data_IF_648436981150
#
_entry.id   IF_648436981150
#
_cell.length_a   1.000
_cell.length_b   1.000
_cell.length_c   1.000
_cell.angle_alpha   90.00
_cell.angle_beta   90.00
_cell.angle_gamma   90.00
#
_symmetry.space_group_name_H-M   'P 1'
#
loop_
_entity.id
_entity.type
_entity.pdbx_description
1 polymer ?
#
# COMPACT_ATOMS: atom_id res chain seq x y z
N UNK A 1 -7.46 31.25 -9.94
CA UNK A 1 -7.71 30.12 -10.69
C UNK A 1 -7.96 28.55 -9.01
N UNK A 2 -8.69 28.26 -8.76
CA UNK A 2 -8.83 27.27 -7.59
C UNK A 2 -8.48 26.17 -8.06
N UNK A 3 -7.85 25.12 -8.16
CA UNK A 3 -7.60 23.78 -8.62
C UNK A 3 -8.57 23.13 -8.06
N UNK A 4 -9.60 22.23 -8.46
CA UNK A 4 -10.85 21.20 -8.29
C UNK A 4 -9.91 19.97 -7.44
N UNK A 5 -10.38 20.17 -6.41
CA UNK A 5 -10.02 18.77 -5.30
C UNK A 5 -10.82 17.34 -5.92
N UNK A 6 -9.89 16.30 -6.28
CA UNK A 6 -10.63 15.21 -6.93
C UNK A 6 -10.03 14.14 -5.67
N UNK A 7 -11.14 13.23 -5.34
CA UNK A 7 -11.00 11.95 -4.85
C UNK A 7 -9.91 10.80 -5.98
N UNK A 8 -9.05 10.79 -5.01
CA UNK A 8 -8.08 9.65 -5.98
C UNK A 8 -8.49 7.98 -5.52
N UNK A 9 -9.01 7.24 -6.21
CA UNK A 9 -8.36 5.32 -5.80
C UNK A 9 -6.98 4.99 -5.99
N UNK A 10 -6.45 4.55 -4.74
CA UNK A 10 -5.27 4.32 -4.19
C UNK A 10 -5.61 2.43 -4.03
N UNK A 11 -4.15 1.86 -3.60
CA UNK A 11 -4.76 0.29 -3.42
C UNK A 11 -3.10 0.09 -2.50
N UNK A 12 -3.49 -1.06 -1.46
CA UNK A 12 -2.05 -1.34 -0.54
C UNK A 12 -2.54 -2.65 -1.41
N UNK A 13 -1.22 -3.74 -1.19
CA UNK A 13 -1.18 -4.78 -1.09
C UNK A 13 -0.66 -5.54 -0.25
N UNK A 14 -1.52 -6.11 0.34
CA UNK A 14 -0.62 -7.17 1.78
C UNK A 14 -0.65 -8.45 1.54
N UNK A 15 0.99 -8.51 1.28
CA UNK A 15 1.71 -9.86 0.87
C UNK A 15 2.29 -10.17 2.20
N UNK A 16 1.87 -11.47 2.52
CA UNK A 16 1.87 -12.36 3.61
C UNK A 16 3.00 -13.69 3.48
N UNK A 17 3.85 -13.81 3.59
CA UNK A 17 4.25 -15.33 3.88
C UNK A 17 4.71 -15.21 5.51
N UNK A 18 4.79 -16.65 5.85
CA UNK A 18 4.89 -17.27 6.98
C UNK A 18 4.62 -16.63 7.77
N UNK A 19 3.81 -15.93 8.11
CA UNK A 19 3.34 -15.42 9.48
C UNK A 19 4.27 -14.08 9.36
N UNK A 20 4.71 -13.83 7.80
CA UNK A 20 5.41 -11.96 7.96
C UNK A 20 4.72 -11.41 6.68
N UNK A 21 4.66 -9.87 7.48
CA UNK A 21 4.07 -8.94 5.65
C UNK A 21 5.32 -7.75 5.31
N UNK A 22 5.49 -8.43 4.13
CA UNK A 22 6.24 -7.66 3.38
C UNK A 22 6.05 -5.68 3.34
N UNK A 23 7.04 -5.00 4.17
CA UNK A 23 6.77 -3.60 3.98
C UNK A 23 8.00 -3.09 3.42
N UNK A 24 7.92 -1.68 2.61
CA UNK A 24 9.23 -1.08 2.09
C UNK A 24 9.00 0.10 3.04
N UNK A 25 10.52 0.61 3.27
CA UNK A 25 11.20 1.61 3.88
C UNK A 25 10.83 2.81 3.06
N UNK A 26 10.03 4.08 3.05
CA UNK A 26 9.72 5.03 1.87
C UNK A 26 10.87 5.94 1.98
N UNK A 27 11.51 6.88 1.38
CA UNK A 27 12.40 7.55 1.52
C UNK A 27 12.23 8.33 2.60
N UNK A 28 13.29 9.39 2.88
CA UNK A 28 13.44 10.24 3.85
C UNK A 28 12.91 11.36 3.70
N UNK A 29 13.17 11.59 1.79
CA UNK A 29 12.99 13.12 1.34
C UNK A 29 11.49 13.07 0.99
N UNK A 30 11.06 14.31 1.01
CA UNK A 30 9.22 14.60 1.25
C UNK A 30 9.45 14.73 -0.56
N UNK A 31 10.48 14.87 -1.42
CA UNK A 31 10.82 15.11 -2.92
C UNK A 31 10.66 13.68 -3.48
N UNK A 32 11.32 12.75 -3.10
CA UNK A 32 11.75 11.64 -3.25
C UNK A 32 10.57 10.33 -3.35
N UNK A 33 10.50 10.64 -1.77
CA UNK A 33 8.91 9.61 -1.37
C UNK A 33 7.53 10.53 -1.86
N UNK A 34 7.42 10.11 -3.44
CA UNK A 34 6.22 10.94 -3.81
C UNK A 34 5.14 10.14 -3.31
N UNK A 35 4.45 11.04 -2.64
CA UNK A 35 3.00 10.98 -2.41
C UNK A 35 2.29 11.91 -1.87
N UNK A 36 0.81 12.13 -2.19
CA UNK A 36 -0.09 13.30 -2.12
C UNK A 36 -0.34 13.38 -0.49
N UNK A 37 -0.29 12.22 0.20
CA UNK A 37 -0.83 12.29 1.72
C UNK A 37 0.07 12.09 2.19
N UNK A 38 1.93 12.40 1.64
CA UNK A 38 2.98 12.11 2.38
C UNK A 38 3.17 11.07 3.01
N UNK A 39 4.20 10.99 4.46
CA UNK A 39 4.88 9.81 4.73
C UNK A 39 6.07 9.32 4.70
N UNK A 40 6.91 10.44 4.59
CA UNK A 40 8.47 10.06 4.44
C UNK A 40 8.75 9.59 5.54
N UNK A 41 10.30 8.11 5.21
CA UNK A 41 10.50 7.59 6.26
C UNK A 41 9.20 6.61 6.97
N UNK A 42 8.54 6.47 6.52
CA UNK A 42 7.36 5.41 7.42
C UNK A 42 7.54 4.48 6.57
N UNK A 43 7.34 2.79 6.85
CA UNK A 43 6.89 1.63 6.33
C UNK A 43 5.81 1.72 5.20
N UNK A 44 5.22 1.21 4.58
CA UNK A 44 4.43 0.63 3.46
C UNK A 44 4.14 -0.57 3.10
N UNK A 45 2.77 -0.93 2.78
CA UNK A 45 3.01 -1.66 1.93
C UNK A 45 3.03 -1.54 0.41
N UNK A 46 3.55 -2.73 -0.43
CA UNK A 46 3.45 -2.11 -1.77
C UNK A 46 2.27 -1.55 -2.18
N UNK A 47 2.82 -0.31 -3.22
CA UNK A 47 0.99 0.42 -3.03
C UNK A 47 0.91 0.99 -4.36
N UNK A 48 -0.46 1.85 -4.89
CA UNK A 48 0.01 2.34 -6.06
C UNK A 48 -1.59 3.38 -6.40
N UNK A 49 -1.85 3.85 -7.55
CA UNK A 49 -3.23 4.41 -7.75
C UNK A 49 -3.85 3.72 -8.67
N UNK A 50 -4.41 3.21 -9.02
CA UNK A 50 -5.50 2.73 -10.24
C UNK A 50 -5.65 3.85 -11.17
N UNK A 51 -4.86 3.84 -12.36
CA UNK A 51 -5.27 4.19 -13.54
C UNK A 51 -6.49 3.88 -14.35
N UNK A 52 -7.13 5.07 -15.45
CA UNK A 52 -7.99 4.65 -15.80
C UNK A 52 -7.77 3.85 -17.00
N UNK A 53 -8.87 3.00 -16.61
CA UNK A 53 -9.10 2.17 -17.72
C UNK A 53 -8.72 0.68 -17.23
N UNK A 54 -7.90 0.39 -15.98
CA UNK A 54 -7.22 -0.79 -15.24
C UNK A 54 -8.45 -1.47 -14.12
N UNK A 55 -8.54 -2.86 -14.65
CA UNK A 55 -9.12 -3.83 -13.42
C UNK A 55 -8.16 -3.63 -12.11
N UNK A 56 -8.84 -4.06 -11.11
CA UNK A 56 -8.24 -4.08 -9.98
C UNK A 56 -7.00 -4.89 -9.97
N UNK A 57 -7.64 -6.05 -10.54
CA UNK A 57 -6.47 -7.13 -10.97
C UNK A 57 -5.37 -6.70 -12.28
N UNK A 58 -5.17 -5.92 -13.14
CA UNK A 58 -4.35 -5.38 -13.42
C UNK A 58 -3.24 -4.23 -12.92
N UNK A 59 -4.27 -3.51 -12.00
CA UNK A 59 -3.32 -2.48 -11.39
C UNK A 59 -2.58 -2.74 -10.34
N UNK A 60 -3.28 -4.15 -9.53
CA UNK A 60 -2.37 -4.06 -8.71
C UNK A 60 -1.33 -5.59 -9.13
N UNK A 61 -1.40 -6.16 -10.23
CA UNK A 61 -0.29 -7.15 -10.66
C UNK A 61 1.10 -5.89 -11.40
N UNK A 62 0.65 -5.14 -12.07
CA UNK A 62 1.21 -3.73 -12.53
C UNK A 62 2.27 -3.13 -11.49
N UNK A 63 1.60 -2.47 -10.46
CA UNK A 63 2.18 -2.08 -9.22
C UNK A 63 3.03 -2.59 -8.86
N UNK A 64 2.45 -4.34 -8.12
CA UNK A 64 3.79 -5.21 -7.28
C UNK A 64 5.04 -5.52 -8.61
N UNK A 65 4.96 -5.52 -9.46
CA UNK A 65 5.58 -6.02 -10.46
C UNK A 65 6.81 -4.44 -10.54
N UNK A 66 6.32 -3.54 -10.98
CA UNK A 66 7.09 -2.59 -10.60
C UNK A 66 7.76 -1.96 -9.58
N UNK A 67 6.91 -2.00 -8.12
CA UNK A 67 7.67 -1.83 -7.28
C UNK A 67 8.73 -3.09 -6.76
N UNK A 68 8.15 -4.19 -6.49
CA UNK A 68 9.21 -5.33 -6.05
C UNK A 68 9.54 -6.42 -6.99
N UNK A 69 9.27 -6.55 -8.22
CA UNK A 69 9.48 -7.64 -9.42
C UNK A 69 8.85 -9.12 -8.92
N UNK A 70 8.07 -8.86 -7.98
CA UNK A 70 7.13 -10.12 -7.60
C UNK A 70 5.89 -10.20 -8.56
N UNK A 71 5.99 -11.25 -8.69
CA UNK A 71 4.39 -11.73 -9.94
C UNK A 71 3.42 -12.21 -9.18
N UNK A 72 2.57 -11.17 -9.19
CA UNK A 72 1.22 -11.35 -8.30
C UNK A 72 0.04 -12.05 -9.56
N UNK A 73 -0.08 -13.75 -8.94
CA UNK A 73 -1.00 -14.57 -9.36
C UNK A 73 -2.68 -14.83 -9.17
N UNK A 74 -2.91 -14.57 -7.95
CA UNK A 74 -4.31 -14.47 -6.87
C UNK A 74 -4.23 -13.81 -6.00
N UNK A 75 -5.16 -12.91 -5.89
CA UNK A 75 -5.65 -11.99 -4.89
C UNK A 75 -7.20 -11.83 -4.76
N UNK A 76 -7.36 -11.37 -3.54
CA UNK A 76 -8.63 -11.07 -2.92
C UNK A 76 -8.83 -9.77 -2.49
N UNK A 77 -9.75 -8.85 -2.45
CA UNK A 77 -10.09 -7.65 -2.34
C UNK A 77 -10.19 -7.72 -0.61
N UNK A 78 -9.53 -7.05 0.05
CA UNK A 78 -9.40 -7.55 1.81
C UNK A 78 -10.32 -6.08 2.37
N UNK A 79 -10.06 -4.83 1.65
CA UNK A 79 -10.61 -3.98 2.64
C UNK A 79 -10.66 -2.78 1.66
N UNK A 80 -11.84 -1.80 2.04
CA UNK A 80 -11.96 -0.79 1.69
C UNK A 80 -11.87 0.69 2.63
N UNK A 81 -10.89 1.67 2.71
CA UNK A 81 -10.47 2.39 3.91
C UNK A 81 -10.80 3.99 3.08
N UNK A 82 -10.97 4.99 3.63
CA UNK A 82 -11.38 6.57 3.52
C UNK A 82 -10.03 6.91 4.06
N UNK A 83 -9.08 7.63 3.21
CA UNK A 83 -7.94 8.12 3.61
C UNK A 83 -7.69 9.24 3.16
N UNK A 84 -8.17 10.60 4.16
CA UNK A 84 -7.70 11.74 3.84
C UNK A 84 -6.82 12.12 5.02
N UNK A 85 -6.14 13.85 4.64
CA UNK A 85 -5.58 15.19 5.30
C UNK A 85 -5.65 15.90 4.58
N UNK A 86 -4.89 17.15 5.22
CA UNK A 86 -4.81 18.31 5.04
C UNK A 86 -4.59 18.85 3.21
N UNK A 87 -3.57 17.34 2.87
CA UNK A 87 -3.26 17.40 1.11
C UNK A 87 -3.86 16.94 0.47
N UNK A 88 -4.68 15.80 0.74
CA UNK A 88 -5.25 14.68 -0.38
C UNK A 88 -6.14 13.93 0.52
N UNK A 89 -7.31 12.94 -0.45
CA UNK A 89 -8.39 12.41 -0.16
C UNK A 89 -7.79 11.16 -1.12
N UNK A 90 -7.68 10.29 -0.57
CA UNK A 90 -8.09 8.58 -1.12
C UNK A 90 -9.05 7.67 -0.70
N UNK A 91 -9.44 7.21 -1.89
CA UNK A 91 -10.74 5.88 -1.34
C UNK A 91 -9.17 4.53 -1.69
N UNK A 92 -8.84 4.17 -0.49
CA UNK A 92 -7.68 3.21 -0.57
C UNK A 92 -8.14 1.82 -0.34
N UNK A 93 -8.16 0.65 -1.61
CA UNK A 93 -8.80 -0.60 -1.60
C UNK A 93 -7.17 -1.23 -0.46
N UNK A 94 -7.34 -2.28 -0.05
CA UNK A 94 -7.08 -3.26 0.37
C UNK A 94 -7.11 -4.63 -0.48
N UNK A 95 -5.46 -5.17 -0.85
CA UNK A 95 -5.46 -6.59 -1.42
C UNK A 95 -5.29 -7.06 -0.69
N UNK A 96 -5.17 -8.51 -0.68
CA UNK A 96 -4.71 -9.74 -0.16
C UNK A 96 -3.79 -10.44 -1.00
N UNK A 97 -2.90 -10.53 -1.17
CA UNK A 97 -1.92 -11.69 -2.25
C UNK A 97 -2.02 -12.84 -2.04
N UNK A 98 -3.27 -13.38 -2.56
CA UNK A 98 -3.00 -14.99 -2.40
C UNK A 98 -2.34 -15.97 -2.74
N UNK A 99 -1.63 -16.09 -4.39
CA UNK A 99 -0.58 -16.73 -4.87
C UNK A 99 0.10 -15.46 -5.73
N UNK A 100 1.45 -15.76 -5.39
CA UNK A 100 2.45 -15.06 -6.34
C UNK A 100 3.60 -15.46 -6.22
N UNK A 101 5.00 -15.29 -6.90
CA UNK A 101 6.00 -15.73 -7.65
C UNK A 101 7.01 -14.61 -7.21
N UNK A 102 8.47 -15.19 -6.52
CA UNK A 102 9.42 -13.88 -7.01
C UNK A 102 9.98 -13.47 -5.77
N UNK A 103 10.73 -12.74 -5.66
CA UNK A 103 11.51 -12.35 -4.23
C UNK A 103 11.77 -10.95 -4.70
N UNK A 104 11.23 -10.00 -2.96
CA UNK A 104 11.00 -8.56 -3.25
C UNK A 104 12.21 -8.00 -3.49
N UNK A 105 12.51 -7.14 -4.36
CA UNK A 105 13.80 -6.13 -5.24
C UNK A 105 13.76 -4.91 -4.82
N UNK A 106 14.52 -4.08 -4.52
CA UNK A 106 14.39 -2.48 -4.74
C UNK A 106 14.33 -2.17 -6.35
N UNK A 107 13.29 -1.64 -6.65
CA UNK A 107 12.86 -1.44 -8.00
C UNK A 107 12.62 -0.17 -8.09
N UNK A 108 12.65 1.04 -7.02
CA UNK A 108 12.39 2.14 -7.26
C UNK A 108 13.09 2.55 -6.28
N UNK A 109 14.62 2.72 -6.02
CA UNK A 109 15.25 3.38 -5.03
C UNK A 109 14.91 5.01 -4.42
N UNK A 110 14.63 5.71 -4.81
CA UNK A 110 13.95 6.54 -5.32
C UNK A 110 12.54 7.46 -3.67
N UNK A 111 12.35 5.93 -4.61
CA UNK A 111 10.95 5.60 -3.08
C UNK A 111 10.72 4.88 -1.99
N UNK A 112 11.22 4.08 -2.45
CA UNK A 112 11.26 2.76 -1.55
C UNK A 112 12.71 2.59 -1.03
N UNK A 113 13.50 2.25 -0.13
CA UNK A 113 14.82 2.19 -0.31
C UNK A 113 15.63 0.83 0.35
N UNK A 114 14.22 0.03 0.88
CA UNK A 114 14.63 -1.55 1.15
C UNK A 114 12.94 -2.07 1.26
N UNK A 115 13.15 -3.30 0.78
CA UNK A 115 11.93 -4.52 1.53
C UNK A 115 12.14 -4.97 2.59
N UNK A 116 11.55 -5.34 3.32
CA UNK A 116 11.83 -6.37 5.04
C UNK A 116 10.39 -7.01 4.98
N UNK A 117 10.54 -7.84 4.96
CA UNK A 117 9.55 -9.19 6.35
C UNK A 117 9.46 -8.74 7.69
N UNK A 118 8.52 -8.69 8.19
CA UNK A 118 8.07 -8.14 9.43
C UNK A 118 7.08 -9.19 9.76
N UNK A 119 7.01 -9.61 11.10
CA UNK A 119 6.76 -10.65 11.82
C UNK A 119 5.17 -9.88 11.81
N UNK A 120 3.98 -10.59 11.92
CA UNK A 120 2.60 -9.58 12.26
C UNK A 120 2.85 -9.37 13.33
N UNK A 121 3.20 -9.95 14.66
CA UNK A 121 3.17 -9.36 16.10
C UNK A 121 4.11 -8.59 16.08
N UNK A 122 5.21 -8.10 15.48
CA UNK A 122 6.15 -7.37 15.56
C UNK A 122 6.06 -6.19 14.71
N UNK A 123 5.13 -5.58 13.99
CA UNK A 123 4.86 -4.23 13.45
C UNK A 123 5.99 -3.25 13.54
N UNK A 124 6.10 -2.69 12.81
CA UNK A 124 6.92 -1.19 13.28
C UNK A 124 6.19 0.33 13.59
N UNK A 125 6.62 0.60 14.47
CA UNK A 125 5.29 1.93 14.71
C UNK A 125 4.87 2.84 13.86
N UNK A 126 6.01 3.13 13.19
CA UNK A 126 5.89 4.19 12.08
C UNK A 126 5.82 3.85 10.66
N UNK A 127 4.59 3.32 10.43
CA UNK A 127 3.55 2.67 9.89
C UNK A 127 3.10 3.84 8.62
N UNK A 128 3.16 3.76 7.75
CA UNK A 128 2.51 4.75 6.27
C UNK A 128 1.11 4.59 6.79
N UNK A 129 0.20 5.72 6.97
CA UNK A 129 -1.46 5.80 7.47
C UNK A 129 -2.09 4.57 6.44
N UNK A 130 -2.16 5.08 5.54
CA UNK A 130 -3.00 3.64 4.82
C UNK A 130 -3.20 2.12 5.08
N UNK A 131 -1.35 2.11 4.78
CA UNK A 131 -0.96 0.56 5.40
C UNK A 131 -1.48 0.38 7.06
N UNK A 132 -1.22 1.39 7.51
CA UNK A 132 -1.98 1.19 9.04
C UNK A 132 -2.81 0.47 9.51
N UNK A 133 -4.02 1.20 8.88
CA UNK A 133 -5.58 1.02 8.37
C UNK A 133 -5.59 -0.67 7.42
N UNK A 134 -5.03 -0.57 6.74
CA UNK A 134 -5.30 -1.70 6.35
C UNK A 134 -4.73 -3.12 7.13
N UNK A 135 -4.05 -3.22 7.73
CA UNK A 135 -3.42 -4.15 8.89
C UNK A 135 -4.57 -4.34 9.87
N UNK A 136 -5.12 -2.94 10.69
CA UNK A 136 -6.42 -3.11 11.11
C UNK A 136 -7.09 -3.58 10.59
N UNK A 137 -7.99 -3.41 9.17
CA UNK A 137 -8.81 -4.51 9.20
C UNK A 137 -8.60 -6.04 8.54
N UNK A 138 -7.10 -6.22 8.69
CA UNK A 138 -6.76 -7.63 8.31
C UNK A 138 -6.83 -8.50 9.58
N UNK A 139 -6.72 -7.71 10.75
CA UNK A 139 -6.44 -8.20 12.13
C UNK A 139 -7.59 -8.13 12.74
N UNK A 140 -8.77 -7.67 12.26
CA UNK A 140 -10.64 -7.79 12.63
C UNK A 140 -11.30 -8.50 11.98
N UNK A 141 -10.69 -8.84 10.53
CA UNK A 141 -11.52 -9.74 9.77
C UNK A 141 -12.34 -8.86 9.46
N UNK A 142 -12.39 -7.42 9.29
CA UNK A 142 -13.33 -6.68 9.06
C UNK A 142 -13.12 -6.08 7.13
N UNK A 143 -13.94 -5.54 6.52
CA UNK A 143 -13.90 -5.38 5.31
C UNK A 143 -13.27 -3.76 5.14
N UNK A 144 -14.75 -3.36 5.86
CA UNK A 144 -14.85 -1.69 6.34
C UNK A 144 -14.82 -1.51 8.22
N UNK A 145 -13.88 -0.80 8.76
CA UNK A 145 -14.31 -0.23 10.48
C UNK A 145 -15.23 1.04 10.56
N UNK A 146 -16.17 1.11 10.95
CA UNK A 146 -16.63 2.33 11.17
C UNK A 146 -15.84 3.52 12.15
N UNK A 147 -15.40 4.36 11.62
CA UNK A 147 -14.48 5.39 12.45
C UNK A 147 -13.02 5.04 12.53
N UNK A 148 -12.58 4.46 11.35
CA UNK A 148 -11.21 4.24 11.28
C UNK A 148 -10.85 5.70 10.62
N UNK A 149 -11.58 6.05 10.15
CA UNK A 149 -10.87 7.48 8.74
C UNK A 149 -10.69 8.98 10.16
#
# INVERSE_FOLDING_TARGET
MTEEKKIGIEFGIMVVRAGKVLLGKRNESPETADSELHGEGTWTMPSGKLEYGETFESGAKRELMEETGIELREFRVLCVNNDKNEHAHFVTLGFLAKKYFGEAQVKEPEEITEWRWFDLNKIPNNLYIPTAKILENYKQGKFYIEGLD
#
